data_IF_005039778423
#
_entry.id   IF_005039778423
#
_cell.length_a   1.000
_cell.length_b   1.000
_cell.length_c   1.000
_cell.angle_alpha   90.00
_cell.angle_beta   90.00
_cell.angle_gamma   90.00
#
_symmetry.space_group_name_H-M   'P 1'
#
loop_
_entity.id
_entity.type
_entity.pdbx_description
1 polymer ?
#
# COMPACT_ATOMS: atom_id res chain seq x y z
N UNK A 1 2.91 18.65 41.04
CA UNK A 1 3.22 17.08 40.75
C UNK A 1 1.56 16.69 40.49
N UNK A 2 2.06 16.26 38.97
CA UNK A 2 0.30 16.42 37.74
C UNK A 2 -0.56 15.78 38.04
N UNK A 3 -1.93 16.21 37.60
CA UNK A 3 -3.27 16.12 36.95
C UNK A 3 -3.92 14.78 37.56
N UNK A 4 -4.82 14.72 37.67
CA UNK A 4 -6.06 13.56 38.12
C UNK A 4 -6.65 13.73 36.74
N UNK A 5 -7.30 12.97 36.34
CA UNK A 5 -8.15 12.29 35.20
C UNK A 5 -9.63 13.45 35.24
N UNK A 6 -10.03 13.42 33.74
CA UNK A 6 -11.36 13.03 33.55
C UNK A 6 -11.57 13.77 32.18
N UNK A 7 -11.54 13.31 31.11
CA UNK A 7 -12.38 13.35 29.86
C UNK A 7 -13.27 13.25 30.21
N UNK A 8 -14.50 14.09 29.91
CA UNK A 8 -15.78 14.17 28.96
C UNK A 8 -16.60 15.39 28.69
N UNK A 9 -17.22 15.21 27.37
CA UNK A 9 -18.28 15.62 27.14
C UNK A 9 -18.16 17.06 26.67
N UNK A 10 -18.54 16.92 24.91
CA UNK A 10 -18.99 17.45 24.17
C UNK A 10 -19.60 18.67 24.38
N UNK A 11 -19.71 20.27 23.83
CA UNK A 11 -20.32 20.80 22.99
C UNK A 11 -20.03 21.33 21.61
N UNK A 12 -21.48 21.66 20.94
CA UNK A 12 -21.41 22.56 19.69
C UNK A 12 -20.48 24.25 19.91
N UNK A 13 -20.10 24.74 19.67
CA UNK A 13 -19.66 26.18 19.27
C UNK A 13 -19.51 26.07 18.06
N UNK A 14 -20.17 26.40 17.04
CA UNK A 14 -20.13 27.59 15.84
C UNK A 14 -19.54 28.61 15.82
N UNK A 15 -18.56 29.29 15.41
CA UNK A 15 -18.25 31.23 15.43
C UNK A 15 -18.56 31.35 13.47
N UNK A 16 -20.04 32.13 13.97
CA UNK A 16 -20.48 33.33 12.88
C UNK A 16 -19.45 33.67 11.94
N UNK A 17 -19.64 33.98 10.97
CA UNK A 17 -19.77 34.21 9.46
C UNK A 17 -18.96 35.87 9.97
N UNK A 18 -17.91 36.27 9.71
CA UNK A 18 -17.61 37.82 9.46
C UNK A 18 -17.26 37.74 8.56
N UNK A 19 -16.76 38.86 7.41
CA UNK A 19 -16.62 39.14 5.63
C UNK A 19 -14.81 39.84 6.38
N UNK A 20 -14.20 39.77 6.90
CA UNK A 20 -13.26 40.52 6.41
C UNK A 20 -12.29 39.69 5.10
N UNK A 21 -12.13 41.13 4.72
CA UNK A 21 -11.76 41.17 3.38
C UNK A 21 -9.98 40.69 3.74
N UNK A 22 -9.68 39.14 3.49
CA UNK A 22 -8.55 39.20 3.27
C UNK A 22 -8.14 38.79 1.80
N UNK A 23 -7.02 39.69 1.42
CA UNK A 23 -6.48 39.43 0.11
C UNK A 23 -6.61 38.12 -0.50
N UNK A 24 -6.77 37.35 -1.96
CA UNK A 24 -6.79 36.06 -2.16
C UNK A 24 -5.49 35.68 -2.62
N UNK A 25 -4.81 35.25 -1.53
CA UNK A 25 -3.67 34.28 -1.67
C UNK A 25 -4.03 32.88 -2.24
N UNK A 26 -3.93 33.17 -3.82
CA UNK A 26 -4.06 31.78 -4.74
C UNK A 26 -3.24 30.90 -3.91
N UNK A 27 -4.01 30.01 -3.46
CA UNK A 27 -2.93 28.81 -2.73
C UNK A 27 -3.14 27.99 -3.86
N UNK A 28 -1.38 28.14 -4.35
CA UNK A 28 -0.58 27.42 -5.25
C UNK A 28 -1.53 25.84 -5.16
N UNK A 29 -2.41 25.36 -6.00
CA UNK A 29 -2.59 24.11 -6.19
C UNK A 29 -1.57 23.40 -5.80
N UNK A 30 -1.05 22.47 -4.77
CA UNK A 30 -0.22 21.44 -4.78
C UNK A 30 -0.58 20.15 -5.68
N UNK A 31 0.01 20.12 -6.96
CA UNK A 31 -0.43 18.95 -7.49
C UNK A 31 -0.41 17.64 -6.75
N UNK A 32 -0.50 16.72 -6.60
CA UNK A 32 0.04 15.66 -6.12
C UNK A 32 1.16 14.89 -6.63
N UNK A 33 2.36 14.42 -5.38
CA UNK A 33 3.14 14.17 -5.91
C UNK A 33 3.31 12.81 -7.36
N UNK A 34 4.29 12.85 -8.08
CA UNK A 34 3.54 11.53 -9.17
C UNK A 34 3.90 10.36 -8.27
N UNK A 35 3.27 9.51 -8.92
CA UNK A 35 3.44 8.07 -8.58
C UNK A 35 4.67 7.26 -8.17
N UNK A 36 4.98 6.98 -7.30
CA UNK A 36 6.59 6.16 -7.52
C UNK A 36 6.59 5.11 -8.20
N UNK A 37 7.48 4.98 -9.07
CA UNK A 37 7.92 3.60 -9.73
C UNK A 37 7.29 2.31 -9.50
N UNK A 38 6.99 1.21 -10.30
CA UNK A 38 6.48 -0.03 -9.49
C UNK A 38 7.76 -0.79 -9.26
N UNK A 39 8.89 -0.64 -9.41
CA UNK A 39 10.40 -1.12 -8.68
C UNK A 39 10.28 -0.65 -7.26
N UNK A 40 10.12 1.08 -7.18
CA UNK A 40 10.08 1.83 -6.09
C UNK A 40 8.75 1.00 -4.92
N UNK A 41 7.97 0.82 -5.25
CA UNK A 41 6.31 0.08 -4.70
C UNK A 41 6.71 -1.19 -4.28
N UNK A 42 7.04 -1.95 -5.47
CA UNK A 42 7.61 -3.25 -4.79
C UNK A 42 8.36 -3.52 -3.67
N UNK A 43 9.76 -2.96 -3.60
CA UNK A 43 11.08 -2.94 -3.08
C UNK A 43 10.37 -2.07 -1.14
N UNK A 44 9.42 -1.68 -1.38
CA UNK A 44 9.23 -0.97 -0.41
C UNK A 44 7.96 -1.73 0.42
N UNK A 45 6.98 -2.44 -0.37
CA UNK A 45 6.53 -3.57 -0.35
C UNK A 45 6.96 -5.02 0.45
N UNK A 46 8.24 -5.24 0.02
CA UNK A 46 8.79 -6.47 0.27
C UNK A 46 9.65 -6.21 1.45
N UNK A 47 10.31 -4.73 1.93
CA UNK A 47 11.31 -4.33 3.10
C UNK A 47 9.73 -4.24 3.82
N UNK A 48 8.89 -3.70 3.86
CA UNK A 48 7.93 -3.96 4.73
C UNK A 48 7.32 -5.33 5.40
N UNK A 49 6.84 -6.08 4.76
CA UNK A 49 6.95 -7.32 4.70
C UNK A 49 7.74 -8.02 5.58
N UNK A 50 9.03 -8.10 5.15
CA UNK A 50 10.28 -8.64 6.03
C UNK A 50 10.03 -8.16 6.72
N UNK A 51 10.23 -6.90 7.69
CA UNK A 51 10.13 -6.17 8.81
C UNK A 51 8.56 -7.10 9.43
N UNK A 52 7.26 -7.08 9.08
CA UNK A 52 6.11 -7.71 9.45
C UNK A 52 6.77 -9.37 10.12
N UNK A 53 7.40 -10.14 9.44
CA UNK A 53 7.83 -11.49 9.46
C UNK A 53 9.00 -11.54 9.98
N UNK A 54 9.93 -10.56 10.35
CA UNK A 54 11.18 -10.85 11.30
C UNK A 54 10.71 -10.37 12.62
N UNK A 55 9.86 -9.85 12.94
CA UNK A 55 9.42 -8.72 14.37
C UNK A 55 8.19 -9.81 14.73
N UNK A 56 7.19 -10.78 13.89
CA UNK A 56 6.44 -11.30 14.44
C UNK A 56 6.74 -12.33 15.87
N UNK A 57 5.81 -12.09 16.75
CA UNK A 57 5.97 -13.02 17.71
C UNK A 57 5.44 -14.28 18.26
N UNK A 58 4.66 -14.53 17.43
CA UNK A 58 4.41 -15.67 17.26
C UNK A 58 5.12 -16.94 16.53
N UNK A 59 5.58 -17.40 17.46
CA UNK A 59 6.51 -18.81 16.34
C UNK A 59 6.20 -19.62 15.47
N UNK A 60 4.61 -20.06 15.72
CA UNK A 60 3.84 -20.79 14.73
C UNK A 60 4.07 -20.63 13.35
N UNK A 61 3.41 -18.81 14.01
CA UNK A 61 3.34 -18.08 13.01
C UNK A 61 4.66 -17.73 11.60
N UNK A 62 5.73 -17.58 12.69
CA UNK A 62 6.75 -17.46 12.03
C UNK A 62 7.52 -18.92 11.72
N UNK A 63 7.44 -20.06 11.80
CA UNK A 63 7.62 -21.24 11.01
C UNK A 63 6.90 -21.00 9.56
N UNK A 64 5.67 -21.33 9.64
CA UNK A 64 4.92 -21.59 8.65
C UNK A 64 5.35 -20.51 7.41
N UNK A 65 5.81 -18.94 8.35
CA UNK A 65 6.53 -18.09 7.08
C UNK A 65 7.64 -18.43 6.66
N UNK A 66 8.58 -19.58 7.31
CA UNK A 66 9.90 -19.56 6.72
C UNK A 66 9.80 -20.76 5.97
N UNK A 67 8.51 -21.42 6.17
CA UNK A 67 7.78 -22.81 5.05
C UNK A 67 7.42 -21.99 3.27
N UNK A 68 6.39 -21.10 4.02
CA UNK A 68 5.72 -20.71 2.74
C UNK A 68 7.48 -19.97 2.08
N UNK A 69 7.92 -19.13 2.38
CA UNK A 69 9.02 -18.71 1.55
C UNK A 69 10.20 -19.15 1.21
N UNK A 70 10.38 -20.34 1.88
CA UNK A 70 11.31 -21.54 1.78
C UNK A 70 12.84 -21.04 2.24
N UNK A 71 12.97 -20.40 3.08
CA UNK A 71 14.14 -19.75 3.87
C UNK A 71 14.41 -20.13 5.16
N UNK A 72 15.22 -20.42 5.78
CA UNK A 72 16.13 -21.45 6.70
C UNK A 72 15.60 -19.84 7.92
N UNK A 73 15.82 -18.46 7.10
CA UNK A 73 16.02 -17.51 8.00
C UNK A 73 15.80 -16.30 7.58
N UNK A 74 14.36 -15.98 7.86
CA UNK A 74 13.69 -14.59 7.70
C UNK A 74 14.28 -13.54 7.80
N UNK A 75 15.60 -13.10 8.49
CA UNK A 75 16.13 -11.92 8.17
C UNK A 75 17.16 -12.17 6.78
N UNK A 76 17.42 -13.05 6.40
CA UNK A 76 18.26 -13.20 5.51
C UNK A 76 18.23 -13.53 4.26
N UNK A 77 16.82 -14.44 4.16
CA UNK A 77 16.32 -15.14 3.14
C UNK A 77 14.83 -14.02 2.39
N UNK A 78 13.85 -13.45 3.32
CA UNK A 78 12.70 -13.14 3.67
C UNK A 78 11.88 -12.20 2.33
N UNK A 79 13.24 -10.90 2.00
CA UNK A 79 12.85 -9.57 1.26
C UNK A 79 12.98 -10.15 -0.24
N UNK A 80 14.15 -10.97 -0.88
CA UNK A 80 14.36 -11.31 -1.98
C UNK A 80 13.18 -12.17 -2.02
N UNK A 81 12.67 -13.09 -1.05
CA UNK A 81 11.96 -14.46 -2.00
C UNK A 81 10.61 -13.62 -1.98
N UNK A 82 10.11 -12.32 -1.32
CA UNK A 82 8.93 -11.82 -1.20
C UNK A 82 8.53 -10.98 -2.19
N UNK A 83 10.29 -10.59 -2.81
CA UNK A 83 10.17 -8.99 -4.55
C UNK A 83 9.95 -10.26 -5.33
N UNK A 84 11.11 -11.42 -5.44
CA UNK A 84 10.45 -12.38 -6.37
C UNK A 84 9.36 -12.83 -6.51
N UNK A 85 8.53 -13.26 -5.79
CA UNK A 85 7.01 -13.39 -5.71
C UNK A 85 6.08 -12.19 -6.09
N UNK A 86 6.35 -11.17 -5.68
CA UNK A 86 5.57 -9.78 -6.10
C UNK A 86 6.36 -9.45 -7.76
N UNK A 87 7.24 -9.34 -8.39
CA UNK A 87 7.68 -9.72 -9.51
C UNK A 87 6.68 -10.96 -10.53
N UNK A 88 6.37 -12.28 -10.06
CA UNK A 88 6.05 -13.49 -10.55
C UNK A 88 4.25 -12.48 -10.08
N UNK A 89 4.08 -12.13 -9.12
CA UNK A 89 2.13 -11.83 -9.34
C UNK A 89 2.08 -10.69 -10.91
N UNK A 90 3.03 -10.07 -10.94
CA UNK A 90 2.86 -9.06 -11.64
C UNK A 90 2.71 -9.32 -13.16
N UNK A 91 3.73 -10.38 -13.52
CA UNK A 91 3.83 -11.16 -14.64
C UNK A 91 2.67 -12.22 -14.51
N UNK A 92 2.04 -12.60 -14.08
CA UNK A 92 0.81 -13.38 -13.94
C UNK A 92 -0.39 -12.21 -14.39
N UNK A 93 -0.21 -10.79 -13.92
CA UNK A 93 -1.80 -10.12 -13.87
C UNK A 93 -1.88 -9.56 -15.09
N UNK A 94 -0.47 -9.40 -15.62
CA UNK A 94 -0.20 -8.70 -17.34
C UNK A 94 -0.67 -9.72 -18.49
N UNK A 95 -0.15 -10.86 -18.00
CA UNK A 95 -0.35 -12.12 -18.74
C UNK A 95 -1.89 -12.31 -19.01
N UNK A 96 -2.62 -12.74 -18.06
CA UNK A 96 -3.80 -12.68 -17.67
C UNK A 96 -4.91 -11.36 -18.83
N UNK A 97 -4.13 -10.34 -18.65
CA UNK A 97 -5.21 -8.99 -18.97
C UNK A 97 -4.56 -9.29 -21.09
N UNK A 98 -3.38 -9.85 -21.20
CA UNK A 98 -3.54 -9.65 -22.37
C UNK A 98 -3.88 -10.84 -23.15
N UNK A 99 -3.87 -11.95 -22.44
CA UNK A 99 -4.81 -13.08 -22.98
C UNK A 99 -6.35 -12.26 -22.42
N UNK A 100 -7.09 -12.38 -21.92
CA UNK A 100 -8.04 -11.32 -21.77
C UNK A 100 -8.30 -10.25 -22.92
N UNK A 101 -7.61 -9.50 -23.28
CA UNK A 101 -7.75 -8.72 -24.18
C UNK A 101 -7.61 -9.44 -26.20
N UNK A 102 -7.06 -10.27 -25.77
CA UNK A 102 -6.91 -11.08 -27.36
C UNK A 102 -8.69 -11.62 -27.59
N UNK A 103 -8.96 -11.99 -26.41
CA UNK A 103 -10.16 -12.94 -26.69
C UNK A 103 -11.70 -11.87 -26.60
N UNK A 104 -11.22 -10.68 -26.57
CA UNK A 104 -12.20 -9.60 -27.15
C UNK A 104 -11.76 -8.99 -28.21
N UNK A 105 -10.92 -9.37 -28.86
CA UNK A 105 -10.40 -9.28 -29.93
C UNK A 105 -11.12 -9.93 -30.66
N UNK A 106 -10.72 -11.25 -30.61
CA UNK A 106 -11.09 -12.59 -31.40
C UNK A 106 -12.83 -11.94 -31.78
N UNK A 107 -13.26 -11.73 -30.86
CA UNK A 107 -15.37 -11.70 -31.12
C UNK A 107 -15.33 -10.43 -31.40
N UNK A 108 -14.47 -9.58 -31.29
CA UNK A 108 -15.21 -8.18 -31.96
C UNK A 108 -15.01 -8.50 -33.50
N UNK A 109 -13.99 -9.49 -33.75
CA UNK A 109 -13.70 -9.59 -35.04
C UNK A 109 -14.61 -10.80 -36.20
N UNK A 110 -15.27 -11.70 -35.12
CA UNK A 110 -16.40 -12.85 -35.55
C UNK A 110 -17.57 -12.49 -35.65
N UNK A 111 -17.78 -11.10 -35.44
CA UNK A 111 -18.87 -10.15 -35.48
C UNK A 111 -19.48 -9.26 -37.09
N UNK A 112 -18.01 -9.58 -38.21
CA UNK A 112 -18.73 -8.95 -39.13
C UNK A 112 -18.69 -9.92 -39.95
#
# INVERSE_FOLDING_TARGET
>A
MADHQQQQQQQEQEPQQTPASGTRQRQRRRSPPPMPSDDVMRNTIARCLTQIVVNMQNADIQQRCRELLQVEDLTQGAHIRILAALEQIDGQREQRERAANERRQRRANKSI
#
